data_IF_031559525889
#
_entry.id   IF_031559525889
#
_cell.length_a   1.000
_cell.length_b   1.000
_cell.length_c   1.000
_cell.angle_alpha   90.00
_cell.angle_beta   90.00
_cell.angle_gamma   90.00
#
_symmetry.space_group_name_H-M   'P 1'
#
loop_
_entity.id
_entity.type
_entity.pdbx_description
1 polymer ?
#
# COMPACT_ATOMS: atom_id res chain seq x y z
N UNK A 1 13.20 -6.85 -11.63
CA UNK A 1 13.56 -6.11 -10.52
C UNK A 1 13.08 -4.69 -10.43
N UNK A 2 11.63 -4.52 -10.12
CA UNK A 2 11.69 -3.39 -10.38
C UNK A 2 11.78 -2.46 -8.85
N UNK A 3 11.84 -1.61 -9.80
CA UNK A 3 12.60 -0.36 -8.98
C UNK A 3 12.06 -0.20 -7.05
N UNK A 4 12.17 -0.08 -5.98
CA UNK A 4 11.52 0.76 -5.13
C UNK A 4 11.87 1.66 -4.98
N UNK A 5 10.03 2.59 -5.21
CA UNK A 5 10.20 4.18 -5.65
C UNK A 5 10.81 4.76 -4.06
N UNK A 6 11.92 5.55 -4.84
CA UNK A 6 13.07 6.29 -3.94
C UNK A 6 11.94 7.67 -3.74
N UNK A 7 11.01 7.91 -4.33
CA UNK A 7 10.45 9.23 -3.99
C UNK A 7 9.25 9.20 -2.79
N UNK A 8 9.51 9.14 -2.11
CA UNK A 8 7.90 9.60 -1.24
C UNK A 8 7.45 10.39 -1.22
N UNK A 9 6.00 10.37 -1.66
CA UNK A 9 4.96 11.44 -2.10
C UNK A 9 4.39 12.17 -0.70
N UNK A 10 4.39 12.69 -0.01
CA UNK A 10 3.61 12.70 1.54
C UNK A 10 2.04 12.95 1.78
N UNK A 11 1.64 13.44 0.69
CA UNK A 11 -0.04 13.61 0.32
C UNK A 11 -0.60 13.29 -0.16
N UNK A 12 -0.34 12.01 -0.98
CA UNK A 12 -1.05 10.73 -1.60
C UNK A 12 -1.57 9.50 -0.90
N UNK A 13 -2.60 9.40 -0.61
CA UNK A 13 -3.33 7.98 0.19
C UNK A 13 -3.58 7.23 -1.50
N UNK A 14 -2.86 6.13 -1.43
CA UNK A 14 -3.22 5.53 -2.28
C UNK A 14 -3.67 4.24 -2.02
N UNK A 15 -4.38 3.34 -3.15
CA UNK A 15 -5.05 2.38 -2.94
C UNK A 15 -4.72 1.51 -3.51
N UNK A 16 -3.95 -0.08 -3.22
CA UNK A 16 -3.49 -0.76 -3.82
C UNK A 16 -4.38 -1.88 -3.73
N UNK A 17 -4.84 -2.84 -4.66
CA UNK A 17 -5.16 -4.59 -4.78
C UNK A 17 -4.57 -5.64 -5.46
N UNK A 18 -4.87 -6.98 -4.38
CA UNK A 18 -3.83 -7.82 -4.80
C UNK A 18 -4.82 -8.99 -4.92
N UNK A 19 -4.49 -9.66 -5.50
CA UNK A 19 -4.85 -11.12 -5.80
C UNK A 19 -3.75 -12.43 -5.33
N UNK A 20 -4.41 -12.65 -4.18
CA UNK A 20 -3.30 -13.62 -3.84
C UNK A 20 -3.90 -15.13 -3.31
N UNK A 21 -2.97 -16.31 -3.75
CA UNK A 21 -2.94 -17.88 -3.01
C UNK A 21 -2.53 -17.86 -1.59
N UNK A 22 -3.60 -17.69 -0.55
CA UNK A 22 -3.20 -18.06 0.85
C UNK A 22 -3.59 -19.33 1.16
N UNK A 23 -2.70 -20.77 1.47
CA UNK A 23 -2.55 -22.15 1.94
C UNK A 23 -3.86 -22.52 1.13
N UNK A 24 -4.15 -21.90 -0.56
CA UNK A 24 -4.44 -22.87 -1.23
C UNK A 24 -5.94 -21.83 -1.93
N UNK A 25 -6.22 -21.30 -0.88
CA UNK A 25 -7.35 -19.92 -1.41
C UNK A 25 -7.13 -19.01 -1.90
N UNK A 26 -7.89 -18.30 -3.40
CA UNK A 26 -8.16 -17.15 -3.34
C UNK A 26 -8.36 -16.16 -2.54
N UNK A 27 -6.95 -15.26 -2.14
CA UNK A 27 -7.82 -14.25 -0.97
C UNK A 27 -7.52 -12.72 -2.26
N UNK A 28 -8.25 -11.94 -2.21
CA UNK A 28 -8.31 -10.61 -2.43
C UNK A 28 -7.76 -9.97 -1.24
N UNK A 29 -6.74 -8.82 -1.41
CA UNK A 29 -6.26 -7.90 -0.03
C UNK A 29 -6.19 -6.54 -0.96
N UNK A 30 -6.75 -5.61 -0.10
CA UNK A 30 -6.99 -4.62 0.07
C UNK A 30 -6.08 -3.58 0.78
N UNK A 31 -5.19 -2.58 0.56
CA UNK A 31 -4.09 -1.92 0.92
C UNK A 31 -4.14 -0.34 1.14
N UNK A 32 -4.80 -0.03 1.88
CA UNK A 32 -4.76 1.36 2.26
C UNK A 32 -3.43 1.93 2.83
N UNK A 33 -2.72 2.79 1.53
CA UNK A 33 -1.39 3.42 2.37
C UNK A 33 -2.17 5.27 2.44
N UNK A 34 -1.87 5.22 3.99
CA UNK A 34 -2.35 6.56 4.18
C UNK A 34 -0.97 7.24 4.60
N UNK A 35 -0.46 8.74 4.54
CA UNK A 35 0.35 9.31 5.24
C UNK A 35 0.49 9.23 6.39
N UNK A 36 1.27 9.54 7.28
CA UNK A 36 0.97 9.61 8.68
C UNK A 36 0.52 10.97 9.24
N UNK A 37 -0.11 11.08 10.39
CA UNK A 37 -0.25 12.62 10.82
C UNK A 37 0.47 13.01 11.75
N UNK A 38 1.45 13.12 11.12
CA UNK A 38 2.71 14.01 11.78
C UNK A 38 2.73 15.21 11.96
N UNK A 39 1.19 15.73 11.61
CA UNK A 39 0.98 17.52 11.59
C UNK A 39 -0.34 18.06 12.92
N UNK A 40 -0.62 16.87 13.50
CA UNK A 40 -1.66 17.00 14.96
C UNK A 40 -0.66 16.94 15.52
N UNK A 41 0.44 18.44 16.30
CA UNK A 41 0.57 18.89 17.29
C UNK A 41 1.18 19.93 17.41
#
# INVERSE_FOLDING_TARGET
>A
MEGFVEEYEPTKADSYRKKVVLDGEECAIDILDTAGQEDYS
#
